data_IF_031238634287
#
_entry.id   IF_031238634287
#
_cell.length_a   1.000
_cell.length_b   1.000
_cell.length_c   1.000
_cell.angle_alpha   90.00
_cell.angle_beta   90.00
_cell.angle_gamma   90.00
#
_symmetry.space_group_name_H-M   'P 1'
#
loop_
_entity.id
_entity.type
_entity.pdbx_description
1 polymer ?
#
# COMPACT_ATOMS: atom_id res chain seq x y z
N UNK A 1 25.35 -36.49 -3.90
CA UNK A 1 24.92 -37.55 -2.93
C UNK A 1 25.40 -36.65 -1.66
N UNK A 2 24.10 -36.15 -1.01
CA UNK A 2 24.00 -36.03 0.26
C UNK A 2 22.60 -34.64 1.00
N UNK A 3 21.91 -34.96 1.22
CA UNK A 3 20.42 -34.53 1.44
C UNK A 3 20.72 -34.50 3.25
N UNK A 4 20.50 -33.64 3.81
CA UNK A 4 20.62 -33.51 5.10
C UNK A 4 19.67 -32.05 5.35
N UNK A 5 18.66 -32.66 6.36
CA UNK A 5 17.77 -32.42 7.64
C UNK A 5 17.05 -30.64 7.38
N UNK A 6 16.05 -30.69 6.70
CA UNK A 6 15.34 -29.99 7.36
C UNK A 6 14.82 -29.96 8.77
N UNK A 7 15.23 -29.35 9.77
CA UNK A 7 14.88 -29.33 11.40
C UNK A 7 13.68 -28.99 11.28
N UNK A 8 12.84 -29.68 12.05
CA UNK A 8 11.61 -29.41 13.14
C UNK A 8 11.33 -27.69 13.01
N UNK A 9 10.31 -27.27 12.65
CA UNK A 9 9.62 -26.26 12.81
C UNK A 9 8.89 -26.87 13.66
N UNK A 10 8.35 -26.22 15.28
CA UNK A 10 7.57 -26.32 16.25
C UNK A 10 6.06 -26.49 15.62
N UNK A 11 5.15 -27.83 15.36
CA UNK A 11 3.80 -27.96 14.72
C UNK A 11 3.06 -27.35 16.12
N UNK A 12 1.96 -26.59 16.10
CA UNK A 12 1.50 -25.60 16.38
C UNK A 12 0.52 -26.89 16.91
N UNK A 13 0.34 -26.74 18.33
CA UNK A 13 -0.78 -28.16 18.84
C UNK A 13 -2.29 -27.95 18.19
N UNK A 14 -2.40 -29.30 18.05
CA UNK A 14 -3.72 -28.92 17.59
C UNK A 14 -4.91 -28.38 17.86
N UNK A 15 -4.64 -28.11 19.83
CA UNK A 15 -5.58 -27.12 20.10
C UNK A 15 -5.97 -25.74 19.70
N UNK A 16 -5.12 -25.66 18.63
CA UNK A 16 -5.07 -23.65 18.15
C UNK A 16 -6.21 -24.10 16.89
N UNK A 17 -5.82 -25.30 16.10
CA UNK A 17 -6.43 -25.30 15.07
C UNK A 17 -7.58 -25.46 15.30
N UNK A 18 -8.19 -26.40 15.85
CA UNK A 18 -9.49 -27.30 16.36
C UNK A 18 -10.13 -25.95 17.73
N UNK A 19 -9.38 -24.68 17.98
CA UNK A 19 -10.44 -24.01 18.43
C UNK A 19 -10.61 -22.94 17.72
N UNK A 20 -9.89 -22.93 16.48
CA UNK A 20 -10.43 -21.79 15.13
C UNK A 20 -11.45 -22.49 14.85
N UNK A 21 -11.43 -23.81 14.37
CA UNK A 21 -12.76 -24.53 13.89
C UNK A 21 -13.95 -24.24 15.50
N UNK A 22 -13.71 -24.75 16.36
CA UNK A 22 -14.40 -24.79 17.45
C UNK A 22 -15.43 -23.48 17.71
N UNK A 23 -14.54 -22.06 17.14
CA UNK A 23 -14.89 -20.46 17.05
C UNK A 23 -16.06 -20.91 15.55
N UNK A 24 -15.48 -21.13 14.87
CA UNK A 24 -16.49 -21.51 13.92
C UNK A 24 -17.85 -22.45 13.56
N UNK A 25 -17.76 -22.70 14.34
CA UNK A 25 -19.18 -24.00 14.90
C UNK A 25 -20.35 -23.20 15.21
N UNK A 26 -20.05 -22.43 16.01
CA UNK A 26 -20.83 -21.33 16.60
C UNK A 26 -21.14 -20.48 16.13
N UNK A 27 -22.35 -20.98 15.64
CA UNK A 27 -23.41 -19.63 14.49
C UNK A 27 -22.48 -19.01 13.83
N UNK A 28 -21.65 -19.18 12.88
CA UNK A 28 -21.37 -18.04 11.77
C UNK A 28 -22.38 -17.34 11.08
N UNK A 29 -22.38 -16.13 11.36
CA UNK A 29 -22.87 -15.21 10.85
C UNK A 29 -22.94 -15.09 9.31
N UNK A 30 -23.38 -15.59 8.33
CA UNK A 30 -23.07 -15.60 6.78
C UNK A 30 -23.63 -14.08 6.83
N UNK A 31 -23.08 -13.41 6.26
CA UNK A 31 -23.08 -12.22 5.21
C UNK A 31 -23.58 -12.41 4.00
N UNK A 32 -24.34 -11.72 3.50
CA UNK A 32 -24.55 -11.55 1.82
C UNK A 32 -23.38 -11.15 1.33
N UNK A 33 -23.06 -10.85 -0.08
CA UNK A 33 -21.83 -10.38 -1.07
C UNK A 33 -22.17 -9.30 -0.73
N UNK A 34 -23.42 -8.59 -0.58
CA UNK A 34 -23.92 -7.36 -0.78
C UNK A 34 -23.05 -6.49 1.00
N UNK A 35 -23.78 -7.30 1.84
CA UNK A 35 -23.24 -6.55 2.81
C UNK A 35 -21.50 -6.82 3.35
N UNK A 36 -20.91 -8.11 3.04
CA UNK A 36 -19.59 -8.13 2.87
C UNK A 36 -19.08 -6.59 2.09
N UNK A 37 -19.38 -6.16 0.60
CA UNK A 37 -19.02 -5.75 -0.21
C UNK A 37 -18.81 -4.13 0.84
N UNK A 38 -20.29 -3.90 1.16
CA UNK A 38 -20.31 -1.97 2.07
C UNK A 38 -19.92 -2.34 2.65
N UNK A 39 -19.60 -3.58 4.05
CA UNK A 39 -18.35 -2.99 4.97
C UNK A 39 -17.02 -2.98 4.26
N UNK A 40 -16.83 -3.51 3.23
CA UNK A 40 -15.45 -3.54 2.49
C UNK A 40 -15.19 -1.56 2.23
N UNK A 41 -16.34 -1.27 1.62
CA UNK A 41 -16.73 -0.04 1.34
C UNK A 41 -16.65 1.23 1.88
N UNK A 42 -16.95 0.79 3.30
CA UNK A 42 -16.94 1.85 5.03
C UNK A 42 -16.00 1.93 5.30
N UNK A 43 -15.27 0.80 5.25
CA UNK A 43 -14.09 0.31 5.93
C UNK A 43 -13.23 1.55 5.37
N UNK A 44 -12.61 1.53 4.01
CA UNK A 44 -11.94 2.18 3.30
C UNK A 44 -12.20 3.89 2.95
N UNK A 45 -13.43 4.09 3.54
CA UNK A 45 -13.67 5.39 3.76
C UNK A 45 -14.44 5.75 2.68
N UNK A 46 -15.37 4.82 1.84
CA UNK A 46 -16.27 5.29 0.47
C UNK A 46 -17.44 5.33 1.79
N UNK A 47 -18.72 6.15 0.46
CA UNK A 47 -19.92 6.15 1.00
C UNK A 47 -20.21 7.71 1.56
N UNK A 48 -19.00 8.10 2.80
CA UNK A 48 -18.94 9.82 3.15
C UNK A 48 -19.25 10.87 1.57
N UNK A 49 -20.08 11.86 2.26
CA UNK A 49 -19.87 12.94 1.17
C UNK A 49 -18.81 13.44 1.17
N UNK A 50 -17.96 14.11 0.11
CA UNK A 50 -16.58 14.35 -0.14
C UNK A 50 -16.71 16.05 -0.19
N UNK A 51 -15.50 16.59 1.09
CA UNK A 51 -16.17 18.10 1.67
C UNK A 51 -14.54 18.45 0.91
N UNK A 52 -14.59 19.93 0.72
CA UNK A 52 -13.51 20.39 0.47
C UNK A 52 -12.66 20.25 1.61
N UNK A 53 -11.09 19.48 1.29
CA UNK A 53 -9.95 19.44 1.75
C UNK A 53 -9.02 20.65 2.40
N UNK A 54 -9.22 21.19 3.50
CA UNK A 54 -8.55 21.69 4.13
C UNK A 54 -7.38 21.58 5.09
N UNK A 55 -5.92 21.65 4.41
CA UNK A 55 -5.41 21.15 5.31
C UNK A 55 -4.94 19.90 5.35
N UNK A 56 -4.17 19.67 6.97
CA UNK A 56 -3.71 18.24 7.03
C UNK A 56 -4.43 17.13 7.58
N UNK A 57 -5.44 17.56 8.33
CA UNK A 57 -6.65 16.65 8.94
C UNK A 57 -7.27 15.83 8.52
N UNK A 58 -7.86 16.17 7.70
CA UNK A 58 -8.70 15.21 6.71
C UNK A 58 -7.96 13.92 5.69
N UNK A 59 -6.64 14.76 5.40
CA UNK A 59 -5.59 13.63 4.98
C UNK A 59 -5.27 12.51 5.46
N UNK A 60 -4.56 13.19 6.45
CA UNK A 60 -4.26 12.46 8.28
C UNK A 60 -5.29 11.21 8.38
N UNK A 61 -6.63 11.78 8.81
CA UNK A 61 -7.66 10.26 8.95
C UNK A 61 -7.88 9.63 7.72
N UNK A 62 -7.14 9.88 6.62
CA UNK A 62 -7.01 8.79 5.63
C UNK A 62 -6.18 7.76 5.57
N UNK A 63 -5.11 8.21 5.76
CA UNK A 63 -3.78 7.58 5.57
C UNK A 63 -3.77 7.10 7.20
N UNK A 64 -4.69 7.34 8.13
CA UNK A 64 -4.41 6.54 9.53
C UNK A 64 -5.51 5.50 8.96
N UNK A 65 -6.88 5.54 8.34
CA UNK A 65 -7.70 4.52 8.10
C UNK A 65 -7.26 3.15 7.25
N UNK A 66 -6.29 3.81 6.31
CA UNK A 66 -5.75 2.83 4.96
C UNK A 66 -4.32 2.47 5.51
N UNK A 67 -4.03 3.15 6.62
CA UNK A 67 -2.45 2.41 7.26
C UNK A 67 -1.09 2.91 6.14
N UNK A 68 -1.38 2.93 4.87
CA UNK A 68 0.10 3.49 3.58
C UNK A 68 -1.26 4.02 2.44
N UNK A 69 -0.24 4.48 1.69
CA UNK A 69 -0.31 5.00 0.49
C UNK A 69 0.94 3.85 -0.29
N UNK A 70 0.37 3.09 -1.57
CA UNK A 70 1.14 2.73 -2.37
C UNK A 70 2.60 4.23 -3.09
N UNK A 71 3.32 3.23 -3.41
CA UNK A 71 4.20 4.24 -3.78
C UNK A 71 4.54 3.14 -5.38
N UNK A 72 4.53 4.42 -6.32
CA UNK A 72 4.77 3.37 -7.95
C UNK A 72 5.80 4.87 -8.55
N UNK A 73 6.62 4.35 -9.17
CA UNK A 73 7.05 4.91 -10.36
C UNK A 73 6.73 6.26 -11.22
N UNK A 74 5.40 5.31 -11.65
CA UNK A 74 4.54 5.38 -12.66
C UNK A 74 4.41 6.46 -12.88
N UNK A 75 3.97 7.63 -13.53
CA UNK A 75 3.81 9.18 -13.73
C UNK A 75 2.72 9.54 -15.14
N UNK A 76 2.14 8.40 -15.38
CA UNK A 76 1.47 8.68 -16.45
C UNK A 76 -0.05 9.66 -16.20
N UNK A 77 -0.43 9.60 -15.15
CA UNK A 77 -1.54 10.51 -14.62
C UNK A 77 -1.21 11.50 -13.73
N UNK A 78 -0.80 10.56 -12.55
CA UNK A 78 -0.08 11.18 -11.71
C UNK A 78 0.70 10.13 -10.53
N UNK A 79 1.30 10.40 -9.70
CA UNK A 79 1.99 9.24 -9.00
C UNK A 79 0.90 8.62 -8.06
N UNK A 80 0.51 7.19 -7.93
CA UNK A 80 -0.01 6.53 -7.44
C UNK A 80 -0.61 6.76 -6.08
N UNK A 81 0.40 7.18 -5.37
CA UNK A 81 0.17 8.03 -4.11
C UNK A 81 -0.84 9.06 -3.51
N UNK A 82 -0.87 9.45 -4.59
CA UNK A 82 -1.87 10.81 -4.40
C UNK A 82 -3.55 10.41 -3.80
N UNK A 83 -3.31 9.40 -5.74
CA UNK A 83 -4.82 9.34 -5.73
C UNK A 83 -5.62 8.46 -4.76
N UNK A 84 -5.09 7.65 -3.91
CA UNK A 84 -6.32 7.32 -2.71
C UNK A 84 -6.84 8.30 -1.88
N UNK A 85 -6.04 9.38 -1.72
CA UNK A 85 -6.71 10.58 -0.82
C UNK A 85 -7.80 11.13 -1.73
N UNK A 86 -7.31 11.19 -3.26
CA UNK A 86 -8.41 12.03 -4.11
C UNK A 86 -9.28 11.39 -4.10
N UNK A 87 -9.60 9.86 -4.33
CA UNK A 87 -10.47 8.59 -4.89
C UNK A 87 -11.88 9.05 -3.37
N UNK A 88 -11.48 9.49 -1.70
CA UNK A 88 -12.00 9.46 -0.84
C UNK A 88 -12.79 10.50 -0.72
N UNK A 89 -11.65 11.90 -0.50
CA UNK A 89 -11.90 13.16 -0.39
C UNK A 89 -12.18 14.05 -1.80
N UNK A 90 -12.01 13.48 -2.83
CA UNK A 90 -12.09 14.47 -4.19
C UNK A 90 -10.86 15.38 -3.82
N UNK A 91 -10.86 16.47 -4.71
CA UNK A 91 -9.86 17.72 -4.62
C UNK A 91 -9.01 18.06 -3.02
N UNK A 92 -7.77 18.24 -3.44
CA UNK A 92 -6.62 18.46 -2.32
C UNK A 92 -5.51 18.67 -3.06
N UNK A 93 -4.61 19.65 -2.12
CA UNK A 93 -3.46 20.12 -2.26
C UNK A 93 -2.58 18.85 -1.88
N UNK A 94 -1.82 18.73 -2.99
CA UNK A 94 -0.68 17.48 -2.99
C UNK A 94 0.48 17.61 -2.35
N UNK A 95 1.54 19.25 -2.13
CA UNK A 95 2.06 19.57 -1.42
C UNK A 95 1.69 18.74 -0.02
N UNK A 96 0.95 19.05 1.05
CA UNK A 96 0.51 18.36 1.88
C UNK A 96 0.78 17.17 2.61
N UNK A 97 0.75 16.27 1.02
CA UNK A 97 1.63 14.83 1.20
C UNK A 97 3.18 14.79 1.42
N UNK A 98 3.59 16.07 -0.12
CA UNK A 98 5.00 16.03 0.24
C UNK A 98 5.46 16.26 0.94
N UNK A 99 4.75 17.13 2.34
CA UNK A 99 5.32 17.65 3.05
C UNK A 99 5.64 16.96 4.52
N UNK A 100 4.31 15.84 4.42
CA UNK A 100 4.67 15.48 5.41
C UNK A 100 5.44 14.29 5.27
N UNK A 101 5.55 13.84 4.07
CA UNK A 101 6.68 12.35 3.70
C UNK A 101 8.01 13.03 3.21
N UNK A 102 8.03 14.55 3.21
CA UNK A 102 9.26 14.20 2.37
C UNK A 102 9.83 15.52 2.99
N UNK A 103 9.29 16.97 3.71
CA UNK A 103 9.51 17.88 4.18
C UNK A 103 10.20 17.94 5.65
N UNK A 104 10.63 19.24 6.01
CA UNK A 104 11.42 19.21 7.21
C UNK A 104 10.63 18.24 8.35
N UNK A 105 11.67 17.91 9.41
CA UNK A 105 11.72 16.69 10.28
C UNK A 105 10.25 17.31 11.17
N UNK A 106 9.92 18.23 11.58
CA UNK A 106 8.86 18.64 12.44
C UNK A 106 7.83 18.58 11.54
N UNK A 107 7.34 18.47 10.16
CA UNK A 107 6.31 18.84 9.47
C UNK A 107 6.33 17.12 8.99
N UNK A 108 7.44 16.28 9.54
CA UNK A 108 6.99 15.36 9.11
C UNK A 108 6.03 14.26 10.04
N UNK A 109 4.91 13.35 8.72
CA UNK A 109 4.30 12.71 9.53
C UNK A 109 3.82 11.40 9.15
N UNK A 110 4.74 11.52 7.99
CA UNK A 110 4.80 10.14 6.99
C UNK A 110 6.51 9.38 6.71
N UNK A 111 6.61 8.01 6.91
CA UNK A 111 7.82 7.37 6.07
C UNK A 111 7.68 6.99 5.50
N UNK A 112 8.84 6.73 4.35
CA UNK A 112 9.02 5.43 3.47
C UNK A 112 9.77 3.93 4.00
N UNK A 113 8.27 3.09 3.37
CA UNK A 113 9.49 1.61 3.69
C UNK A 113 8.79 0.76 3.25
N UNK A 114 9.07 -0.01 2.96
CA UNK A 114 8.44 -1.69 2.08
C UNK A 114 7.31 -2.63 3.38
N UNK A 115 6.16 -1.94 3.05
CA UNK A 115 4.97 -2.98 3.29
C UNK A 115 4.20 -3.78 2.47
N UNK A 116 2.68 -2.91 2.05
CA UNK A 116 2.64 -3.90 0.57
C UNK A 116 3.37 -3.97 -0.39
N UNK A 117 4.22 -3.06 -0.67
CA UNK A 117 4.85 -2.67 -1.60
C UNK A 117 5.84 -1.47 -0.49
N UNK A 118 7.00 -0.84 -1.80
CA UNK A 118 6.92 0.52 -1.12
C UNK A 118 5.68 1.42 -1.03
N UNK A 119 6.00 1.88 -0.31
CA UNK A 119 4.47 2.72 0.96
C UNK A 119 5.17 3.79 1.48
N UNK A 120 4.37 4.76 1.78
CA UNK A 120 4.11 5.97 2.44
C UNK A 120 3.05 5.85 3.79
N UNK A 121 3.49 5.30 5.05
CA UNK A 121 2.91 4.95 6.04
C UNK A 121 3.06 5.89 6.84
N UNK A 122 1.81 6.32 7.75
CA UNK A 122 2.11 6.92 8.96
C UNK A 122 3.49 6.45 10.38
N UNK A 123 3.93 7.75 10.59
CA UNK A 123 5.12 7.57 11.59
C UNK A 123 4.54 6.74 12.89
N UNK A 124 3.36 6.28 13.37
CA UNK A 124 3.25 5.43 14.28
C UNK A 124 3.48 3.80 13.89
N UNK A 125 3.46 3.78 12.55
CA UNK A 125 3.80 2.37 12.21
C UNK A 125 5.33 2.12 12.46
N UNK A 126 6.37 2.60 12.47
CA UNK A 126 7.50 2.78 12.46
C UNK A 126 7.70 1.57 13.37
N UNK A 127 7.41 2.00 14.89
CA UNK A 127 7.98 0.67 15.32
C UNK A 127 7.47 -0.75 14.84
N UNK A 128 6.25 -1.39 14.49
CA UNK A 128 5.48 -2.15 14.17
C UNK A 128 6.66 -2.76 12.58
N UNK A 129 7.72 -1.88 12.23
CA UNK A 129 8.14 -2.59 11.09
C UNK A 129 9.05 -2.94 11.44
N UNK A 130 10.09 -2.14 12.76
CA UNK A 130 11.54 -2.30 12.99
C UNK A 130 11.55 -3.78 13.20
N UNK A 131 11.02 -4.87 13.39
CA UNK A 131 11.48 -6.39 13.68
C UNK A 131 12.04 -6.94 12.00
N UNK A 132 11.24 -6.55 11.11
CA UNK A 132 11.69 -6.29 9.49
C UNK A 132 12.69 -6.19 9.09
N UNK A 133 13.30 -4.52 9.55
CA UNK A 133 14.35 -4.03 9.19
C UNK A 133 15.30 -4.64 10.57
N UNK A 134 15.58 -5.10 11.76
CA UNK A 134 16.23 -6.22 12.27
C UNK A 134 16.74 -7.51 11.30
N UNK A 135 15.15 -8.16 11.15
CA UNK A 135 15.86 -9.29 10.27
C UNK A 135 16.44 -9.28 9.05
N UNK A 136 16.42 -7.75 8.31
CA UNK A 136 16.82 -7.29 6.64
C UNK A 136 18.15 -6.83 7.26
N UNK A 137 18.94 -6.55 8.24
CA UNK A 137 19.69 -6.71 8.91
C UNK A 137 21.09 -7.62 8.88
N UNK A 138 20.16 -8.50 9.31
CA UNK A 138 20.93 -10.02 9.70
C UNK A 138 20.67 -10.98 8.54
N UNK A 139 20.33 -10.44 7.45
CA UNK A 139 20.29 -11.14 5.58
C UNK A 139 18.94 -11.77 5.58
N UNK A 140 17.80 -11.80 6.56
CA UNK A 140 16.69 -12.53 6.40
C UNK A 140 15.76 -12.25 6.27
N UNK A 141 15.37 -11.09 5.82
CA UNK A 141 14.47 -10.34 4.63
C UNK A 141 15.05 -9.34 3.44
N UNK A 142 13.94 -9.26 2.81
CA UNK A 142 14.52 -8.52 1.69
C UNK A 142 14.60 -9.22 0.20
N UNK A 143 14.77 -8.52 -0.93
CA UNK A 143 15.44 -9.61 -2.18
C UNK A 143 16.04 -10.25 -1.92
N UNK A 144 16.54 -11.42 -2.82
CA UNK A 144 17.98 -12.13 -2.78
C UNK A 144 18.99 -11.17 -2.67
N UNK A 145 18.97 -10.04 -3.62
CA UNK A 145 20.20 -9.06 -3.86
C UNK A 145 20.47 -8.08 -2.54
N UNK A 146 19.64 -7.79 -2.08
CA UNK A 146 19.52 -7.22 -0.56
C UNK A 146 20.08 -8.54 0.70
N UNK A 147 19.54 -9.69 0.68
CA UNK A 147 20.03 -10.45 1.43
C UNK A 147 21.51 -10.54 1.62
N UNK A 148 22.50 -10.66 0.19
CA UNK A 148 23.56 -10.63 -0.44
C UNK A 148 24.18 -9.57 0.30
N UNK A 149 23.75 -8.47 0.29
CA UNK A 149 25.00 -7.33 0.72
C UNK A 149 25.24 -7.52 2.13
N UNK A 150 23.94 -8.15 3.15
CA UNK A 150 24.40 -8.67 4.13
C UNK A 150 25.15 -9.54 4.48
N UNK A 151 25.23 -10.26 3.89
CA UNK A 151 26.20 -11.52 4.00
C UNK A 151 27.86 -11.15 3.49
N UNK A 152 27.64 -11.00 2.10
CA UNK A 152 28.89 -10.44 1.25
C UNK A 152 29.87 -9.07 0.90
N UNK A 153 28.67 -8.20 1.24
CA UNK A 153 29.58 -6.65 1.05
C UNK A 153 28.69 -5.65 2.38
N UNK A 154 28.79 -6.32 3.26
CA UNK A 154 28.76 -5.10 4.15
C UNK A 154 29.77 -4.25 4.39
N UNK A 155 31.16 -4.12 4.48
CA UNK A 155 32.10 -3.29 4.37
C UNK A 155 31.74 -2.28 3.06
N UNK A 156 31.08 -2.55 2.07
CA UNK A 156 30.54 -1.69 1.31
C UNK A 156 29.56 -0.87 1.36
N UNK A 157 28.14 -1.07 2.03
CA UNK A 157 27.41 -0.86 2.96
C UNK A 157 27.63 0.46 3.83
N UNK A 158 28.83 -0.07 4.80
CA UNK A 158 29.09 0.60 5.75
C UNK A 158 30.00 1.50 5.25
N UNK A 159 30.79 1.57 4.02
CA UNK A 159 31.83 2.94 3.42
C UNK A 159 30.11 4.09 2.63
N UNK A 160 28.79 3.26 2.25
CA UNK A 160 28.20 4.04 1.73
C UNK A 160 27.38 4.71 3.10
N UNK A 161 27.64 4.49 4.16
CA UNK A 161 26.66 4.78 5.60
C UNK A 161 27.67 5.80 5.78
N UNK A 162 29.03 5.75 5.95
CA UNK A 162 30.18 6.53 6.49
C UNK A 162 29.88 7.99 5.67
N UNK A 163 29.94 8.03 4.39
CA UNK A 163 29.46 8.80 3.30
C UNK A 163 28.27 9.42 3.57
N UNK A 164 27.66 9.00 3.78
CA UNK A 164 26.23 9.87 4.10
C UNK A 164 26.25 10.53 5.19
N UNK A 165 26.82 10.10 6.94
CA UNK A 165 26.96 10.23 7.73
C UNK A 165 27.97 11.97 8.13
N UNK A 166 28.93 12.03 6.94
CA UNK A 166 29.42 12.72 6.54
C UNK A 166 29.30 13.74 5.41
N UNK A 167 28.56 13.80 4.63
CA UNK A 167 28.30 14.46 3.37
C UNK A 167 26.67 15.10 3.30
N UNK A 168 25.96 14.34 4.53
CA UNK A 168 24.76 14.74 4.32
C UNK A 168 23.76 13.56 3.59
N UNK A 169 22.23 14.48 3.04
CA UNK A 169 21.64 13.30 2.25
C UNK A 169 22.13 13.27 0.95
N UNK A 170 22.55 11.61 0.73
CA UNK A 170 22.72 12.06 -1.11
C UNK A 170 21.52 10.81 -1.82
N UNK A 171 21.62 10.46 -2.59
CA UNK A 171 20.96 9.88 -3.56
C UNK A 171 22.01 8.79 -4.45
N UNK A 172 21.31 7.72 -4.80
CA UNK A 172 22.33 6.80 -5.47
C UNK A 172 23.64 7.52 -6.99
N UNK A 173 22.56 8.89 -7.41
CA UNK A 173 23.44 9.25 -8.55
C UNK A 173 24.73 10.15 -7.73
N UNK A 174 24.62 10.55 -7.01
CA UNK A 174 25.87 11.27 -5.93
C UNK A 174 27.11 10.18 -6.03
N UNK A 175 26.85 9.14 -6.17
CA UNK A 175 28.16 8.09 -5.81
C UNK A 175 28.60 7.83 -7.23
N UNK A 176 27.99 8.43 -8.51
CA UNK A 176 28.23 7.78 -9.14
C UNK A 176 29.37 9.54 -9.87
N UNK A 177 29.42 10.76 -9.58
CA UNK A 177 30.27 11.57 -9.70
C UNK A 177 31.04 12.02 -8.97
N UNK A 178 31.56 11.04 -7.86
CA UNK A 178 32.70 10.96 -7.19
C UNK A 178 33.84 10.39 -8.02
N UNK A 179 34.95 11.54 -8.52
CA UNK A 179 35.86 10.84 -9.26
C UNK A 179 37.08 10.23 -8.11
N UNK A 180 36.74 9.08 -7.69
CA UNK A 180 37.53 8.29 -6.52
C UNK A 180 38.15 7.07 -8.04
N UNK A 181 39.65 7.93 -7.88
CA UNK A 181 40.51 6.81 -9.20
C UNK A 181 40.78 5.31 -8.81
N UNK A 182 39.79 5.03 -7.73
CA UNK A 182 39.96 3.01 -7.44
C UNK A 182 38.66 2.54 -7.93
N UNK A 183 37.81 2.93 -8.87
CA UNK A 183 36.84 2.06 -9.20
C UNK A 183 36.12 1.06 -8.54
N UNK A 184 35.68 1.76 -7.23
CA UNK A 184 35.48 0.70 -5.87
C UNK A 184 34.05 0.86 -6.12
N UNK A 185 33.31 2.32 -6.66
CA UNK A 185 32.01 2.17 -7.23
C UNK A 185 31.05 2.00 -7.80
N UNK A 186 31.06 0.83 -8.55
CA UNK A 186 30.32 0.06 -9.44
C UNK A 186 28.31 0.40 -8.91
N UNK A 187 28.05 1.75 -10.20
CA UNK A 187 26.86 1.54 -9.87
C UNK A 187 25.34 0.48 -9.16
N UNK A 188 25.71 -0.56 -9.97
CA UNK A 188 24.81 -1.63 -9.04
C UNK A 188 24.92 -2.16 -7.63
N UNK A 189 26.02 -1.80 -7.45
CA UNK A 189 27.01 -1.97 -6.22
C UNK A 189 26.10 -1.25 -5.22
N UNK A 190 26.50 0.08 -5.13
CA UNK A 190 26.11 1.34 -4.49
C UNK A 190 24.54 1.47 -4.50
N UNK A 191 23.72 1.09 -5.53
CA UNK A 191 22.12 1.04 -5.20
C UNK A 191 21.66 -0.53 -4.36
N UNK A 192 22.39 -1.20 -4.58
CA UNK A 192 22.18 -2.60 -3.61
C UNK A 192 22.47 -2.17 -2.15
N UNK A 193 23.68 -1.56 -2.13
CA UNK A 193 24.47 -1.30 -0.55
C UNK A 193 23.16 -0.14 -0.04
N UNK A 194 22.59 0.42 -1.07
CA UNK A 194 21.51 1.74 0.02
C UNK A 194 20.44 1.40 -0.11
N UNK A 195 19.91 0.22 -0.98
CA UNK A 195 18.49 -0.84 -0.51
C UNK A 195 18.79 -1.11 0.38
N UNK A 196 19.77 -1.79 0.82
CA UNK A 196 20.11 -2.79 1.69
C UNK A 196 20.12 -1.94 2.86
N UNK A 197 20.82 -0.86 3.10
CA UNK A 197 20.66 0.22 4.27
C UNK A 197 19.15 0.69 4.48
N UNK A 198 18.46 0.58 3.49
CA UNK A 198 17.11 0.99 3.68
C UNK A 198 16.29 -0.17 4.34
N UNK A 199 16.31 -1.13 3.69
CA UNK A 199 15.91 -2.39 4.75
C UNK A 199 16.30 -2.87 6.10
N UNK A 200 16.76 -2.26 6.34
CA UNK A 200 17.77 -2.67 7.92
C UNK A 200 17.27 -1.29 8.42
N UNK A 201 16.49 -0.37 7.82
CA UNK A 201 16.37 0.99 8.74
C UNK A 201 17.20 1.92 9.18
N UNK A 202 18.60 1.55 8.85
CA UNK A 202 19.71 2.25 8.74
C UNK A 202 19.90 4.11 8.53
N UNK A 203 19.03 3.41 7.40
CA UNK A 203 19.25 4.98 6.45
C UNK A 203 17.21 5.06 6.00
N UNK A 204 17.12 6.28 5.78
CA UNK A 204 15.78 5.94 5.11
C UNK A 204 15.40 7.35 3.87
N UNK A 205 14.39 7.64 3.73
CA UNK A 205 13.94 8.52 2.34
C UNK A 205 14.05 9.83 3.03
N UNK A 206 14.75 10.88 2.86
CA UNK A 206 14.87 12.24 3.25
C UNK A 206 13.88 13.13 2.36
N UNK A 207 14.18 13.16 0.93
CA UNK A 207 13.59 13.68 0.49
C UNK A 207 13.71 13.10 -0.90
N UNK A 208 12.16 13.63 -2.26
CA UNK A 208 12.57 12.93 -3.60
C UNK A 208 13.25 13.83 -4.59
N UNK A 209 13.94 14.23 -5.79
CA UNK A 209 14.39 14.80 -6.53
C UNK A 209 14.27 13.95 -8.16
N UNK A 210 14.08 15.11 -9.02
CA UNK A 210 14.53 14.80 -10.40
C UNK A 210 13.45 13.76 -10.83
N UNK A 211 14.04 12.51 -11.40
CA UNK A 211 12.34 11.66 -12.11
C UNK A 211 11.40 10.98 -10.77
N UNK A 212 12.18 11.30 -9.75
CA UNK A 212 11.30 11.05 -8.65
C UNK A 212 12.77 9.98 -7.60
N UNK A 213 13.78 10.28 -7.72
CA UNK A 213 14.70 9.32 -7.04
C UNK A 213 14.64 9.65 -5.86
N UNK A 214 15.12 8.46 -4.70
CA UNK A 214 15.29 8.72 -3.51
C UNK A 214 16.30 9.26 -3.10
N UNK A 215 16.61 10.30 -2.39
CA UNK A 215 17.77 10.96 -1.26
C UNK A 215 17.92 10.53 -0.17
N UNK A 216 18.59 9.65 0.45
CA UNK A 216 18.88 8.86 1.57
C UNK A 216 19.43 9.65 2.68
N UNK A 217 19.09 9.81 3.84
CA UNK A 217 19.68 10.34 4.98
C UNK A 217 19.43 9.38 6.31
N UNK A 218 20.60 9.39 7.27
CA UNK A 218 20.44 8.35 8.24
C UNK A 218 19.00 8.81 9.14
N UNK A 219 18.78 7.64 9.49
CA UNK A 219 17.03 7.36 9.93
C UNK A 219 17.04 8.39 11.16
N UNK A 220 18.12 8.64 12.45
CA UNK A 220 17.92 9.40 13.25
C UNK A 220 17.66 10.71 13.35
N UNK A 221 18.31 11.31 11.28
CA UNK A 221 18.10 12.74 11.36
C UNK A 221 16.76 13.11 10.90
N UNK A 222 16.32 11.77 9.79
CA UNK A 222 15.31 12.19 8.94
C UNK A 222 13.87 11.84 10.00
N UNK A 223 13.64 10.71 10.44
CA UNK A 223 12.61 10.04 11.84
C UNK A 223 12.58 11.21 12.84
N UNK A 224 11.67 11.95 13.55
CA UNK A 224 11.08 12.67 14.43
C UNK A 224 11.81 11.49 15.94
N UNK A 225 12.58 12.14 16.93
CA UNK A 225 12.94 11.58 18.22
C UNK A 225 12.12 10.69 18.63
N UNK A 226 11.09 11.27 18.95
CA UNK A 226 9.61 11.00 19.57
C UNK A 226 9.28 9.44 19.19
N UNK A 227 9.61 9.69 17.79
CA UNK A 227 9.17 8.12 16.60
C UNK A 227 9.88 6.98 17.46
N UNK A 228 11.49 7.70 17.17
CA UNK A 228 12.47 6.34 17.61
C UNK A 228 12.57 6.04 19.13
N UNK A 229 12.34 7.14 20.19
CA UNK A 229 12.19 6.49 21.27
C UNK A 229 10.91 5.76 21.80
N UNK A 230 9.79 5.28 20.75
CA UNK A 230 8.48 3.99 21.08
C UNK A 230 9.24 3.13 21.11
N UNK A 231 8.62 2.69 22.01
CA UNK A 231 9.08 0.68 22.63
C UNK A 231 9.27 -0.18 21.12
N UNK A 232 9.84 -0.68 20.89
CA UNK A 232 9.55 -1.61 19.70
C UNK A 232 9.12 -2.83 20.51
N UNK A 233 7.95 -3.28 19.95
CA UNK A 233 7.39 -4.26 20.08
C UNK A 233 8.19 -5.49 19.61
N UNK A 234 7.69 -7.13 20.34
CA UNK A 234 8.32 -7.99 19.74
C UNK A 234 7.48 -8.24 18.69
N UNK A 235 8.15 -9.58 17.74
CA UNK A 235 7.57 -9.74 16.28
C UNK A 235 6.10 -10.24 16.70
N UNK A 236 5.85 -10.76 17.51
CA UNK A 236 4.65 -11.61 17.64
C UNK A 236 3.74 -10.42 17.61
N UNK A 237 3.32 -9.36 18.59
CA UNK A 237 2.75 -8.38 19.31
C UNK A 237 2.62 -7.54 18.01
N UNK A 238 4.28 -7.27 17.49
CA UNK A 238 3.88 -6.35 15.63
C UNK A 238 3.42 -7.11 14.91
N UNK A 239 3.28 -8.44 14.30
CA UNK A 239 2.31 -9.19 13.91
C UNK A 239 0.95 -8.88 14.17
N UNK A 240 0.29 -8.98 15.39
CA UNK A 240 -1.11 -9.17 15.88
C UNK A 240 -1.33 -7.76 15.66
N UNK A 241 -1.11 -6.35 15.71
CA UNK A 241 -1.19 -5.17 15.62
C UNK A 241 -1.14 -4.80 14.12
N UNK A 242 -0.20 -5.08 13.34
CA UNK A 242 -0.76 -5.39 11.80
C UNK A 242 -1.36 -5.92 11.03
N UNK A 243 -2.35 -7.16 11.55
CA UNK A 243 -3.39 -7.94 11.34
C UNK A 243 -4.46 -7.03 12.14
N UNK A 244 -4.71 -6.28 12.97
CA UNK A 244 -5.71 -5.66 13.69
C UNK A 244 -5.55 -4.59 12.35
N UNK A 245 -4.59 -3.73 11.94
CA UNK A 245 -4.50 -2.32 10.97
C UNK A 245 -5.15 -3.21 10.04
N UNK A 246 -4.70 -4.26 9.56
CA UNK A 246 -5.43 -4.80 8.11
C UNK A 246 -6.81 -4.94 8.15
N UNK A 247 -7.33 -5.53 9.13
CA UNK A 247 -8.38 -6.27 9.50
C UNK A 247 -9.57 -4.94 9.45
N UNK A 248 -8.89 -3.87 9.77
CA UNK A 248 -10.12 -2.10 10.65
C UNK A 248 -10.03 -1.99 8.57
N UNK A 249 -9.19 -2.03 8.02
CA UNK A 249 -8.93 -1.23 6.91
C UNK A 249 -9.94 -2.33 5.86
N UNK A 250 -9.88 -3.51 6.44
CA UNK A 250 -11.01 -4.07 5.05
C UNK A 250 -12.23 -4.83 5.76
N UNK A 251 -12.26 -4.23 6.92
CA UNK A 251 -13.54 -4.40 7.23
C UNK A 251 -13.81 -5.54 7.35
N UNK A 252 -14.05 -6.74 6.41
CA UNK A 252 -14.24 -8.01 6.64
C UNK A 252 -13.63 -8.69 5.59
N UNK A 253 -12.64 -9.63 5.69
CA UNK A 253 -11.32 -10.03 4.87
C UNK A 253 -11.01 -11.70 5.59
N UNK A 254 -10.66 -12.40 4.06
CA UNK A 254 -9.82 -13.77 4.25
C UNK A 254 -8.57 -13.66 4.97
N UNK A 255 -7.88 -14.57 6.04
CA UNK A 255 -6.40 -14.69 6.32
C UNK A 255 -5.32 -14.22 5.70
N UNK A 256 -5.73 -14.75 4.10
CA UNK A 256 -4.64 -14.52 2.99
C UNK A 256 -5.18 -12.89 2.63
N UNK A 257 -6.33 -12.32 2.61
CA UNK A 257 -6.30 -10.75 2.35
C UNK A 257 -5.47 -9.88 3.57
N UNK A 258 -5.80 -10.62 5.13
CA UNK A 258 -5.40 -9.65 6.09
C UNK A 258 -3.90 -9.72 6.48
N UNK A 259 -3.01 -10.74 5.68
CA UNK A 259 -1.43 -11.18 6.07
C UNK A 259 -0.99 -9.97 4.59
N UNK A 260 -1.69 -10.06 3.19
CA UNK A 260 -1.15 -9.60 2.49
C UNK A 260 -1.10 -7.90 2.60
N UNK A 261 -1.77 -7.50 3.08
CA UNK A 261 -1.79 -5.84 3.68
C UNK A 261 -0.56 -5.56 3.55
N UNK A 262 0.43 -6.19 4.87
CA UNK A 262 1.63 -5.61 5.08
C UNK A 262 2.55 -6.92 4.54
N UNK A 263 2.52 -7.45 3.71
CA UNK A 263 3.36 -8.88 2.98
C UNK A 263 3.73 -9.86 4.44
N UNK A 264 3.12 -10.22 5.31
CA UNK A 264 3.17 -11.16 6.27
C UNK A 264 3.60 -12.41 6.00
N UNK A 265 4.13 -13.21 6.85
CA UNK A 265 4.02 -14.89 6.11
C UNK A 265 2.85 -15.52 6.96
N UNK A 266 2.87 -16.36 6.45
CA UNK A 266 1.46 -17.29 6.51
C UNK A 266 1.36 -17.63 8.06
N UNK A 267 2.56 -18.11 9.15
CA UNK A 267 2.43 -18.70 9.77
C UNK A 267 1.90 -17.71 11.08
N UNK A 268 2.93 -16.68 11.47
CA UNK A 268 3.29 -15.54 12.40
C UNK A 268 1.58 -14.99 12.10
N UNK A 269 1.00 -14.86 10.87
CA UNK A 269 -0.17 -14.28 10.88
C UNK A 269 -1.68 -15.36 11.39
N UNK A 270 -1.54 -16.24 11.30
CA UNK A 270 -2.53 -17.39 11.70
C UNK A 270 -2.90 -17.59 13.04
N UNK A 271 -1.09 -16.90 14.20
CA UNK A 271 -1.37 -16.60 15.50
C UNK A 271 -1.80 -15.40 15.63
N UNK A 272 -1.47 -14.49 14.97
CA UNK A 272 -2.20 -12.99 15.41
C UNK A 272 -3.83 -13.13 15.06
N UNK A 273 -4.05 -13.83 14.12
CA UNK A 273 -5.68 -13.83 13.67
C UNK A 273 -5.69 -14.61 14.81
N UNK A 274 -5.47 -15.81 15.36
CA UNK A 274 -6.50 -17.06 16.55
C UNK A 274 -5.68 -15.73 17.99
N UNK A 275 -5.36 -14.74 18.12
CA UNK A 275 -5.19 -14.15 19.26
C UNK A 275 -6.22 -13.26 19.26
N UNK A 276 -6.41 -12.17 17.90
CA UNK A 276 -7.45 -11.32 17.89
C UNK A 276 -8.91 -11.76 17.95
N UNK A 277 -8.76 -13.15 17.36
CA UNK A 277 -10.25 -13.93 17.94
C UNK A 277 -10.25 -14.07 19.19
N UNK A 278 -9.50 -14.77 19.83
CA UNK A 278 -9.46 -14.40 21.49
C UNK A 278 -9.87 -13.29 22.11
N UNK A 279 -9.40 -12.31 21.59
CA UNK A 279 -9.21 -11.15 22.19
C UNK A 279 -10.96 -10.26 22.26
N UNK A 280 -11.56 -10.95 20.73
CA UNK A 280 -12.79 -10.70 20.00
C UNK A 280 -12.72 -9.22 19.48
N UNK A 281 -11.34 -9.11 18.63
CA UNK A 281 -11.18 -7.72 17.98
C UNK A 281 -11.39 -7.92 16.32
N UNK A 282 -11.57 -9.92 16.33
CA UNK A 282 -11.92 -10.54 14.88
C UNK A 282 -13.14 -11.40 15.12
N UNK A 283 -14.69 -11.37 14.48
CA UNK A 283 -15.16 -12.53 14.52
C UNK A 283 -15.36 -13.41 13.09
N UNK A 284 -15.15 -14.64 13.35
CA UNK A 284 -15.25 -15.60 11.83
C UNK A 284 -16.52 -15.70 11.61
N UNK A 285 -16.00 -15.37 10.27
CA UNK A 285 -17.78 -15.03 9.09
C UNK A 285 -17.41 -15.96 8.00
N UNK A 286 -19.08 -16.55 7.72
CA UNK A 286 -18.80 -16.88 6.22
C UNK A 286 -19.50 -15.62 5.86
N UNK A 287 -19.01 -15.76 4.10
CA UNK A 287 -19.81 -14.47 3.39
C UNK A 287 -19.98 -15.74 2.01
N UNK A 288 -20.94 -14.93 1.64
CA UNK A 288 -21.73 -16.03 0.53
C UNK A 288 -20.89 -15.44 -0.77
N UNK A 289 -20.61 -16.99 -1.32
CA UNK A 289 -19.67 -17.29 -2.93
C UNK A 289 -18.54 -17.02 -2.38
N UNK A 290 -17.89 -16.83 -0.78
CA UNK A 290 -16.75 -17.37 -1.12
C UNK A 290 -16.33 -18.36 -0.25
N UNK A 291 -15.29 -19.23 -1.02
CA UNK A 291 -14.92 -20.56 -0.53
C UNK A 291 -14.00 -20.66 0.79
N UNK A 292 -13.50 -19.50 1.10
CA UNK A 292 -12.74 -19.18 2.49
C UNK A 292 -13.20 -18.72 3.29
N UNK A 293 -13.58 -19.02 4.98
CA UNK A 293 -13.91 -18.50 6.14
C UNK A 293 -13.12 -16.58 6.18
N UNK A 294 -13.94 -15.55 6.43
CA UNK A 294 -13.35 -14.55 6.44
C UNK A 294 -13.79 -14.09 8.41
N UNK A 295 -12.95 -12.72 8.84
CA UNK A 295 -12.88 -12.39 9.79
C UNK A 295 -13.23 -11.24 9.11
N UNK A 296 -14.09 -10.70 10.18
CA UNK A 296 -15.09 -9.07 10.80
C UNK A 296 -14.37 -9.00 11.29
N UNK A 297 -13.76 -7.43 11.59
CA UNK A 297 -13.47 -6.22 12.35
C UNK A 297 -14.62 -5.87 13.31
N UNK A 298 -14.22 -5.86 15.06
CA UNK A 298 -15.59 -5.66 15.66
C UNK A 298 -16.31 -4.32 15.46
N UNK A 299 -15.08 -3.55 14.77
CA UNK A 299 -15.70 -2.06 14.95
C UNK A 299 -16.37 -1.56 13.05
N UNK A 300 -16.27 -3.10 13.08
CA UNK A 300 -16.65 -3.06 11.50
C UNK A 300 -18.10 -2.01 10.75
N UNK A 301 -18.31 -0.91 10.21
CA UNK A 301 -19.19 -0.43 10.20
C UNK A 301 -19.87 -1.09 9.08
N UNK A 302 -21.75 -1.16 9.38
CA UNK A 302 -22.51 -1.92 7.95
C UNK A 302 -23.50 -1.18 7.82
N UNK A 303 -23.07 -0.59 6.44
CA UNK A 303 -24.20 0.20 5.75
C UNK A 303 -24.99 -0.23 5.48
N UNK A 304 -26.24 -0.32 5.44
CA UNK A 304 -27.69 0.01 4.66
C UNK A 304 -27.40 0.15 3.17
N UNK A 305 -26.89 1.48 3.01
CA UNK A 305 -26.22 1.24 1.46
C UNK A 305 -24.88 1.99 1.19
N UNK A 306 -24.45 1.91 0.14
CA UNK A 306 -22.81 3.09 0.16
C UNK A 306 -23.53 3.62 -1.46
N UNK A 307 -22.98 5.48 -1.35
CA UNK A 307 -23.54 6.19 -2.27
C UNK A 307 -22.20 6.79 -2.64
N UNK A 308 -21.86 7.34 -3.81
CA UNK A 308 -20.89 8.35 -4.38
C UNK A 308 -19.89 7.81 -5.28
N UNK A 309 -18.81 7.90 -5.70
CA UNK A 309 -18.44 7.56 -7.45
C UNK A 309 -16.58 7.83 -6.81
N UNK A 310 -15.82 7.19 -7.60
CA UNK A 310 -14.28 8.02 -7.52
C UNK A 310 -14.26 7.14 -8.34
N UNK A 311 -12.60 7.68 -8.90
CA UNK A 311 -11.39 6.57 -9.82
C UNK A 311 -10.69 6.02 -9.02
N UNK A 312 -10.31 4.91 -9.26
CA UNK A 312 -9.35 4.13 -8.20
C UNK A 312 -8.01 3.80 -8.91
N UNK A 313 -7.36 4.63 -8.73
CA UNK A 313 -5.55 3.93 -8.47
C UNK A 313 -5.59 2.53 -9.09
N UNK A 314 -4.58 1.96 -9.97
CA UNK A 314 -4.22 0.75 -10.07
C UNK A 314 -3.91 -0.07 -8.62
N UNK A 315 -3.45 0.78 -7.82
CA UNK A 315 -2.73 0.41 -6.34
C UNK A 315 -3.28 1.23 -5.09
N UNK A 316 -4.64 1.09 -5.59
CA UNK A 316 -5.59 1.52 -4.35
C UNK A 316 -6.16 0.49 -3.42
N UNK A 317 -5.89 0.22 -2.05
CA UNK A 317 -6.34 -0.99 -1.04
C UNK A 317 -7.39 -1.65 -1.60
N UNK A 318 -8.48 -0.95 -2.06
CA UNK A 318 -9.56 -1.48 -2.42
C UNK A 318 -9.23 -2.56 -3.30
N UNK A 319 -8.96 -1.99 -4.39
CA UNK A 319 -8.64 -3.09 -5.59
C UNK A 319 -6.87 -3.88 -5.70
N UNK A 320 -5.91 -3.62 -4.95
CA UNK A 320 -4.50 -4.05 -5.17
C UNK A 320 -4.32 -5.75 -5.39
N UNK A 321 -5.51 -6.04 -4.22
CA UNK A 321 -5.39 -7.34 -3.77
C UNK A 321 -6.69 -8.03 -5.19
N UNK A 322 -5.81 -9.06 -6.79
CA UNK A 322 -7.13 -8.78 -7.66
C UNK A 322 -7.66 -10.03 -7.08
N UNK A 323 -7.69 -10.89 -6.36
CA UNK A 323 -8.66 -11.87 -5.94
C UNK A 323 -9.85 -11.33 -4.69
N UNK A 324 -9.10 -10.52 -4.33
CA UNK A 324 -10.36 -9.63 -3.39
C UNK A 324 -11.43 -8.41 -4.18
N UNK A 325 -10.78 -8.23 -5.27
CA UNK A 325 -11.33 -7.15 -6.09
C UNK A 325 -12.50 -8.29 -6.81
N UNK A 326 -11.91 -9.65 -7.48
CA UNK A 326 -13.25 -10.00 -7.98
C UNK A 326 -14.20 -10.96 -7.80
N UNK A 327 -13.52 -11.41 -5.81
CA UNK A 327 -14.81 -11.85 -4.82
C UNK A 327 -15.70 -10.88 -4.69
N UNK A 328 -15.35 -9.56 -4.16
CA UNK A 328 -16.51 -8.55 -4.02
C UNK A 328 -17.33 -7.79 -5.02
N UNK A 329 -16.40 -7.65 -6.36
CA UNK A 329 -17.36 -6.82 -7.03
C UNK A 329 -17.30 -7.85 -8.36
N UNK A 330 -16.73 -8.92 -8.92
CA UNK A 330 -17.00 -9.85 -9.56
C UNK A 330 -16.61 -9.12 -11.18
N UNK A 331 -15.37 -8.06 -10.19
CA UNK A 331 -14.30 -7.44 -11.36
C UNK A 331 -13.25 -8.38 -11.37
N UNK A 332 -13.06 -8.40 -12.20
CA UNK A 332 -11.82 -9.50 -12.62
C UNK A 332 -10.82 -7.88 -13.57
N UNK A 333 -9.28 -7.81 -12.62
CA UNK A 333 -8.88 -6.88 -12.94
C UNK A 333 -6.88 -6.83 -13.10
N UNK A 334 -6.52 -6.24 -14.00
CA UNK A 334 -5.00 -7.01 -14.54
C UNK A 334 -4.40 -5.21 -14.86
N UNK A 335 -3.39 -4.62 -14.35
CA UNK A 335 -3.25 -3.74 -14.95
C UNK A 335 -1.87 -3.94 -15.99
N UNK A 336 -2.24 -3.40 -17.20
CA UNK A 336 -1.73 -3.67 -18.45
C UNK A 336 -0.13 -2.76 -18.76
N UNK A 337 0.39 -2.06 -17.69
CA UNK A 337 1.79 -1.30 -18.22
C UNK A 337 2.82 -2.19 -18.57
N UNK A 338 2.70 -3.57 -18.12
CA UNK A 338 4.28 -4.08 -18.75
C UNK A 338 3.45 -4.97 -19.90
N UNK A 339 2.21 -4.99 -20.22
CA UNK A 339 1.90 -5.82 -21.90
C UNK A 339 2.03 -5.10 -22.88
N UNK A 340 2.95 -5.73 -23.98
CA UNK A 340 2.83 -4.65 -25.21
C UNK A 340 1.30 -3.99 -25.59
N UNK A 341 1.78 -2.97 -26.45
CA UNK A 341 0.57 -2.59 -26.67
C UNK A 341 -0.37 -3.23 -27.25
N UNK A 342 -0.12 -4.22 -28.63
CA UNK A 342 -1.24 -4.70 -29.16
C UNK A 342 -2.06 -5.79 -28.89
N UNK A 343 -1.43 -6.19 -27.58
CA UNK A 343 -1.63 -7.27 -26.65
C UNK A 343 -2.76 -6.58 -25.63
N UNK A 344 -2.70 -5.18 -25.44
CA UNK A 344 -4.08 -4.73 -24.39
C UNK A 344 -5.16 -4.72 -24.54
N UNK A 345 -6.04 -4.98 -23.35
CA UNK A 345 -7.54 -5.03 -23.71
C UNK A 345 -8.05 -3.81 -23.28
N UNK A 346 -7.65 -3.45 -22.25
CA UNK A 346 -8.11 -1.99 -21.64
C UNK A 346 -7.44 -0.62 -21.96
N UNK A 347 -6.31 -0.89 -21.91
CA UNK A 347 -5.21 0.23 -22.24
C UNK A 347 -4.05 0.00 -21.46
N UNK A 348 -3.26 1.17 -21.55
CA UNK A 348 -2.22 1.43 -20.45
C UNK A 348 -1.99 1.24 -19.14
N UNK A 349 -2.49 2.53 -18.39
CA UNK A 349 -2.99 3.22 -17.19
C UNK A 349 -4.50 3.13 -16.68
N UNK A 350 -5.20 2.28 -16.46
CA UNK A 350 -6.57 1.84 -16.50
C UNK A 350 -6.97 2.42 -14.90
N UNK A 351 -7.90 2.84 -14.70
CA UNK A 351 -8.22 2.93 -13.52
C UNK A 351 -9.74 3.13 -13.42
N UNK A 352 -10.14 1.56 -12.30
CA UNK A 352 -11.15 1.39 -12.00
C UNK A 352 -12.39 2.96 -11.99
N UNK A 353 -13.84 2.45 -12.24
CA UNK A 353 -14.19 3.76 -12.09
C UNK A 353 -15.61 3.06 -11.26
N UNK A 354 -15.31 2.97 -9.59
CA UNK A 354 -16.11 3.00 -8.65
C UNK A 354 -17.72 3.86 -8.83
N UNK A 355 -18.60 3.02 -8.58
CA UNK A 355 -19.89 3.97 -8.64
C UNK A 355 -20.94 3.54 -7.70
N UNK A 356 -21.00 3.65 -6.62
CA UNK A 356 -22.14 3.19 -5.59
C UNK A 356 -21.40 1.99 -5.22
N UNK A 357 -22.09 0.89 -4.84
CA UNK A 357 -21.45 -0.16 -4.63
C UNK A 357 -20.56 -1.02 -5.87
N UNK A 358 -20.71 -0.65 -6.52
CA UNK A 358 -20.33 -1.27 -7.93
C UNK A 358 -18.86 -0.82 -8.95
N UNK A 359 -17.52 -1.62 -9.64
CA UNK A 359 -16.80 -1.30 -9.99
C UNK A 359 -17.27 -0.76 -11.63
N UNK A 360 -18.06 0.14 -11.87
CA UNK A 360 -18.82 0.17 -13.14
C UNK A 360 -18.22 0.30 -14.71
N UNK A 361 -17.23 1.16 -14.39
CA UNK A 361 -15.99 1.28 -15.79
C UNK A 361 -14.49 1.27 -15.73
N UNK A 362 -14.31 0.93 -16.53
CA UNK A 362 -12.27 0.68 -16.60
C UNK A 362 -12.13 2.08 -17.92
N UNK A 363 -11.01 2.62 -17.17
CA UNK A 363 -10.55 4.56 -17.98
C UNK A 363 -9.29 4.12 -18.22
N UNK A 364 -8.44 4.12 -19.11
CA UNK A 364 -7.14 4.44 -19.88
C UNK A 364 -6.98 6.07 -19.37
N UNK A 365 -6.34 6.03 -18.79
CA UNK A 365 -5.68 7.77 -18.14
C UNK A 365 -5.05 8.10 -18.78
N UNK A 366 -4.09 9.32 -19.31
CA UNK A 366 -3.18 9.95 -19.37
C UNK A 366 -3.30 11.94 -19.68
N UNK A 367 -2.50 12.21 -18.21
CA UNK A 367 -2.41 13.65 -18.35
C UNK A 367 -1.27 14.01 -20.04
N UNK A 368 -1.58 14.47 -20.65
CA UNK A 368 -0.98 15.04 -21.40
C UNK A 368 -0.60 16.78 -21.14
N UNK A 369 0.66 16.65 -20.56
CA UNK A 369 1.13 18.20 -19.54
C UNK A 369 0.99 19.16 -20.66
N UNK A 370 2.45 18.51 -21.59
CA UNK A 370 2.35 19.37 -22.56
C UNK A 370 1.18 20.04 -23.48
N UNK A 371 0.26 19.60 -23.83
CA UNK A 371 -1.03 20.23 -23.98
C UNK A 371 -2.21 20.68 -22.81
N UNK A 372 -1.74 20.38 -21.63
CA UNK A 372 -2.63 21.10 -21.05
C UNK A 372 -4.19 20.31 -20.67
N UNK A 373 -3.95 19.06 -20.90
CA UNK A 373 -5.20 18.20 -20.82
C UNK A 373 -5.03 16.70 -20.35
N UNK A 374 -6.07 16.84 -19.46
CA UNK A 374 -6.35 14.99 -19.48
C UNK A 374 -7.18 14.48 -20.42
N UNK A 375 -6.05 13.32 -20.84
CA UNK A 375 -6.61 11.97 -21.87
C UNK A 375 -7.35 10.42 -21.46
N UNK A 376 -9.07 10.94 -21.65
CA UNK A 376 -9.50 9.35 -21.37
C UNK A 376 -9.17 8.43 -22.80
N UNK A 377 -8.14 7.63 -22.81
CA UNK A 377 -7.88 7.11 -24.26
C UNK A 377 -9.05 5.71 -24.53
N UNK A 378 -9.39 5.71 -23.74
CA UNK A 378 -10.28 4.32 -23.89
C UNK A 378 -11.28 4.76 -22.55
N UNK A 379 -12.35 4.32 -22.48
CA UNK A 379 -13.54 4.50 -21.93
C UNK A 379 -14.26 2.73 -21.74
N UNK A 380 -14.13 1.52 -20.94
CA UNK A 380 -15.39 0.82 -21.23
C UNK A 380 -15.94 0.47 -19.88
N UNK A 381 -17.29 0.65 -20.10
CA UNK A 381 -18.55 0.49 -19.53
C UNK A 381 -18.46 -1.37 -19.22
N UNK A 382 -18.55 -1.48 -17.99
CA UNK A 382 -18.75 -3.05 -17.51
C UNK A 382 -19.95 -3.31 -17.78
N UNK A 383 -20.24 -4.43 -18.29
CA UNK A 383 -21.66 -5.19 -18.25
C UNK A 383 -22.97 -5.11 -17.09
N UNK A 384 -24.30 -4.57 -17.22
CA UNK A 384 -24.89 -4.47 -16.46
C UNK A 384 -24.54 -3.07 -15.58
N UNK A 385 -23.76 -2.32 -15.77
CA UNK A 385 -23.38 -1.23 -15.26
C UNK A 385 -25.33 0.25 -15.38
N UNK A 386 -25.21 0.87 -13.92
CA UNK A 386 -26.17 1.78 -14.54
C UNK A 386 -25.81 2.77 -15.85
N UNK A 387 -27.21 2.99 -16.52
CA UNK A 387 -26.98 4.09 -17.31
C UNK A 387 -26.73 5.21 -17.08
N UNK A 388 -26.70 6.09 -16.33
CA UNK A 388 -26.22 7.09 -15.51
C UNK A 388 -24.43 6.76 -15.75
N UNK A 389 -23.84 5.56 -15.52
CA UNK A 389 -22.41 5.71 -15.70
C UNK A 389 -21.57 6.25 -16.45
N UNK A 390 -22.00 6.78 -17.78
CA UNK A 390 -21.28 7.49 -18.31
C UNK A 390 -20.95 9.11 -17.83
N UNK A 391 -22.14 9.69 -17.52
CA UNK A 391 -22.34 11.18 -16.92
C UNK A 391 -21.83 11.26 -15.76
N UNK A 392 -21.84 10.20 -15.13
CA UNK A 392 -21.03 9.84 -13.54
C UNK A 392 -19.98 10.36 -13.84
N UNK A 393 -19.10 9.14 -14.96
CA UNK A 393 -18.19 9.09 -14.89
C UNK A 393 -17.05 10.34 -15.48
N UNK A 394 -18.23 11.47 -16.82
CA UNK A 394 -17.31 12.68 -16.73
C UNK A 394 -17.40 13.26 -16.02
N UNK A 395 -18.47 13.49 -14.92
CA UNK A 395 -17.78 14.77 -13.87
C UNK A 395 -16.89 14.34 -12.90
N UNK A 396 -16.34 12.81 -12.59
CA UNK A 396 -15.64 12.48 -12.11
C UNK A 396 -14.23 12.86 -12.80
N UNK A 397 -14.07 12.58 -14.40
CA UNK A 397 -12.62 13.40 -14.67
C UNK A 397 -12.82 14.48 -15.38
N UNK A 398 -13.75 15.42 -14.92
CA UNK A 398 -13.75 16.57 -14.36
C UNK A 398 -13.60 17.14 -13.49
N UNK A 399 -13.68 16.68 -12.24
CA UNK A 399 -12.89 17.06 -10.84
C UNK A 399 -11.41 16.48 -11.19
N UNK A 400 -11.12 15.06 -11.77
CA UNK A 400 -9.50 15.31 -11.58
C UNK A 400 -8.60 15.75 -12.29
N UNK A 401 -9.36 16.32 -13.29
CA UNK A 401 -8.43 17.48 -14.43
C UNK A 401 -8.15 18.65 -13.71
N UNK A 402 -9.01 19.36 -13.12
CA UNK A 402 -9.51 20.48 -12.28
C UNK A 402 -8.22 20.21 -10.94
N UNK A 403 -8.29 19.17 -10.43
CA UNK A 403 -7.20 18.77 -9.07
C UNK A 403 -6.09 18.99 -10.20
N UNK A 404 -5.62 18.28 -11.07
CA UNK A 404 -4.28 18.24 -11.82
C UNK A 404 -3.95 19.21 -12.44
N UNK A 405 -5.09 20.53 -12.47
CA UNK A 405 -4.44 21.53 -13.34
C UNK A 405 -4.60 21.56 -14.75
N UNK A 406 -5.40 20.47 -15.16
CA UNK A 406 -5.57 20.26 -16.49
C UNK A 406 -6.97 20.26 -17.08
N UNK A 407 -7.16 20.65 -18.58
CA UNK A 407 -8.76 20.21 -19.22
C UNK A 407 -9.44 19.44 -19.46
N UNK A 408 -10.42 19.04 -18.50
CA UNK A 408 -10.67 17.67 -18.91
C UNK A 408 -10.84 17.09 -20.37
N UNK A 409 -11.12 15.85 -20.30
CA UNK A 409 -11.43 14.74 -21.81
C UNK A 409 -12.49 15.74 -22.88
N UNK A 410 -12.29 15.52 -23.94
CA UNK A 410 -13.07 16.50 -24.76
C UNK A 410 -14.11 15.07 -25.12
N UNK A 411 -15.76 16.01 -25.48
CA UNK A 411 -16.71 14.50 -25.90
C UNK A 411 -15.95 13.75 -27.27
N UNK A 412 -14.74 13.94 -28.19
CA UNK A 412 -14.14 12.54 -28.73
C UNK A 412 -12.74 11.64 -28.10
N UNK A 413 -12.46 11.71 -27.02
CA UNK A 413 -11.62 11.93 -26.26
C UNK A 413 -11.82 10.38 -25.44
#
# INVERSE_FOLDING_TARGET
>A
MLISSVADAPRLSGATASALLAAMTRRSDTLSLRTARRIALAAQGFGAPRRPVTGWAPLGRTLDRLALHQIDSVNVLVRAHYLPAFSRLGPYDRALIDRAAWGPKRARRLFEYWAHEASLLPLALHPLLRWRMARAERGEAGWGHVRAVAAERRAQAEAVLERIRAEGPLAASDFEHGKSRSGWWEWGTTKRALEWLFWSGRVTTATRRGSFERVYDLSERVIPPAVLALPTPDEAEAHRRLIEISASALGVATAGDLRDYFRLAPEPSRAAIAALVEEGILFPVAVESWRQPAFLHAEARRPRRIAGQALLAPFDPLIWARERAERLFGFRYRIEIYTPAEKRVHGYYVLPFLMDEALAARVDLKADRQAGRLLAKNIHVEPGAPPETRERLAAELKEMAAWLGLEPPGPKD
#
